data_IF_820896426399
#
_entry.id   IF_820896426399
#
_cell.length_a   1.000
_cell.length_b   1.000
_cell.length_c   1.000
_cell.angle_alpha   90.00
_cell.angle_beta   90.00
_cell.angle_gamma   90.00
#
_symmetry.space_group_name_H-M   'P 1'
#
loop_
_entity.id
_entity.type
_entity.pdbx_description
1 polymer ?
#
# COMPACT_ATOMS: atom_id res chain seq x y z
N UNK A 1 -15.25 -2.57 -8.21
CA UNK A 1 -14.31 -2.68 -7.05
C UNK A 1 -14.85 -1.56 -5.94
N UNK A 2 -15.58 -1.41 -4.56
CA UNK A 2 -16.01 0.28 -3.85
C UNK A 2 -14.79 -0.06 -3.00
N UNK A 3 -14.39 1.15 -2.08
CA UNK A 3 -13.49 0.79 -1.06
C UNK A 3 -13.39 -0.11 0.23
N UNK A 4 -14.83 -0.05 0.70
CA UNK A 4 -14.61 -1.83 1.59
C UNK A 4 -14.21 -2.96 1.04
N UNK A 5 -14.50 -3.18 -0.27
CA UNK A 5 -13.99 -4.19 -0.51
C UNK A 5 -12.15 -4.56 -1.15
N UNK A 6 -12.08 -3.41 -1.74
CA UNK A 6 -10.36 -2.97 -1.46
C UNK A 6 -9.42 -3.05 -0.31
N UNK A 7 -10.42 -2.55 0.72
CA UNK A 7 -9.40 -2.72 1.79
C UNK A 7 -9.41 -3.92 2.18
N UNK A 8 -10.14 -4.73 2.52
CA UNK A 8 -10.40 -6.13 2.73
C UNK A 8 -10.05 -6.66 2.15
N UNK A 9 -9.40 -6.89 0.26
CA UNK A 9 -8.24 -6.99 -0.11
C UNK A 9 -6.73 -6.94 -0.10
N UNK A 10 -6.72 -5.75 0.45
CA UNK A 10 -5.39 -5.84 1.06
C UNK A 10 -5.22 -6.24 2.46
N UNK A 11 -6.19 -6.55 3.00
CA UNK A 11 -5.92 -7.04 4.61
C UNK A 11 -5.93 -8.41 3.97
N UNK A 12 -6.27 -9.16 2.88
CA UNK A 12 -6.35 -10.57 2.98
C UNK A 12 -5.18 -11.05 2.13
N UNK A 13 -4.45 -9.78 1.59
CA UNK A 13 -3.12 -10.55 0.54
C UNK A 13 -2.11 -10.48 1.91
N UNK A 14 -2.14 -9.50 2.73
CA UNK A 14 -1.26 -9.52 3.80
C UNK A 14 -0.89 -11.14 4.64
N UNK A 15 -2.67 -11.41 5.13
CA UNK A 15 -3.03 -12.37 5.81
C UNK A 15 -2.69 -13.90 5.10
N UNK A 16 -2.64 -13.99 3.63
CA UNK A 16 -1.90 -15.07 2.73
C UNK A 16 -0.57 -14.41 2.55
N UNK A 17 0.18 -13.82 3.11
CA UNK A 17 1.54 -13.90 2.55
C UNK A 17 2.65 -14.09 4.22
N UNK A 18 1.52 -13.44 5.11
CA UNK A 18 1.94 -14.32 6.81
C UNK A 18 1.96 -15.62 6.58
N UNK A 19 0.42 -15.92 6.75
CA UNK A 19 0.02 -17.06 7.21
C UNK A 19 0.63 -18.15 6.33
N UNK A 20 0.38 -18.17 4.99
CA UNK A 20 0.50 -19.19 4.06
C UNK A 20 2.07 -19.59 3.50
N UNK A 21 2.43 -18.33 3.23
CA UNK A 21 3.91 -18.21 2.61
C UNK A 21 5.17 -18.42 3.04
N UNK A 22 4.58 -17.58 5.07
CA UNK A 22 5.40 -17.57 5.86
C UNK A 22 6.56 -16.32 5.66
N UNK A 23 6.10 -15.13 4.96
CA UNK A 23 7.00 -13.96 4.29
C UNK A 23 7.18 -13.04 5.76
N UNK A 24 8.85 -12.57 5.66
CA UNK A 24 8.49 -10.86 6.26
C UNK A 24 7.63 -9.71 6.26
N UNK A 25 7.51 -9.24 7.25
CA UNK A 25 6.94 -7.89 6.63
C UNK A 25 7.59 -7.19 5.69
N UNK A 26 9.01 -7.25 5.41
CA UNK A 26 9.40 -6.73 3.97
C UNK A 26 9.37 -7.27 2.86
N UNK A 27 9.39 -8.46 2.74
CA UNK A 27 8.45 -9.11 1.88
C UNK A 27 7.55 -8.77 1.39
N UNK A 28 6.21 -8.89 2.69
CA UNK A 28 4.98 -8.74 2.12
C UNK A 28 4.53 -7.28 1.90
N UNK A 29 5.67 -6.29 1.71
CA UNK A 29 5.92 -4.97 1.20
C UNK A 29 5.78 -4.61 0.01
N UNK A 30 6.64 -5.38 -0.36
CA UNK A 30 7.28 -5.47 -1.45
C UNK A 30 6.09 -6.43 -2.76
N UNK A 31 5.06 -7.17 -1.81
CA UNK A 31 4.33 -8.01 -2.80
C UNK A 31 2.52 -6.91 -3.20
N UNK A 32 2.99 -6.04 -1.78
CA UNK A 32 1.69 -4.81 -1.50
C UNK A 32 1.93 -3.65 -2.58
N UNK A 33 3.44 -3.34 -2.73
CA UNK A 33 4.02 -2.76 -3.53
C UNK A 33 3.35 -3.14 -5.17
N UNK A 34 3.61 -3.99 -5.27
CA UNK A 34 3.33 -4.71 -6.92
C UNK A 34 1.98 -5.02 -7.13
N UNK A 35 0.86 -4.93 -6.10
CA UNK A 35 -0.18 -5.43 -6.34
C UNK A 35 -1.02 -3.78 -6.11
N UNK A 36 -0.15 -2.51 -5.57
CA UNK A 36 -0.56 -1.34 -5.67
C UNK A 36 0.14 -0.69 -7.27
N UNK A 37 0.88 -1.04 -7.57
CA UNK A 37 1.54 -0.72 -8.88
C UNK A 37 0.48 -0.01 -9.81
N UNK A 38 -0.78 -0.72 -9.92
CA UNK A 38 -1.57 -0.24 -11.26
C UNK A 38 -2.85 0.65 -10.76
N UNK A 39 -2.26 1.21 -9.49
CA UNK A 39 -3.55 2.52 -9.26
C UNK A 39 -2.56 3.87 -9.19
N UNK A 40 -2.86 4.85 -9.11
CA UNK A 40 -2.32 5.65 -8.92
C UNK A 40 -3.60 7.04 -7.83
N UNK A 41 -2.83 7.58 -6.76
CA UNK A 41 -3.49 8.20 -5.64
C UNK A 41 -4.37 9.75 -6.71
N UNK A 42 -5.87 9.82 -6.81
CA UNK A 42 -6.01 10.93 -7.63
C UNK A 42 -5.70 12.29 -6.94
N UNK A 43 -5.70 12.13 -5.64
CA UNK A 43 -5.28 13.24 -5.21
C UNK A 43 -3.88 12.99 -4.32
N UNK A 44 -2.48 13.48 -4.55
CA UNK A 44 -1.32 13.44 -4.71
C UNK A 44 -0.77 14.36 -3.29
N UNK A 45 -1.25 16.00 -3.18
CA UNK A 45 -1.13 16.71 -2.24
C UNK A 45 -1.60 15.92 -1.09
N UNK A 46 -2.99 15.30 -0.61
CA UNK A 46 -3.16 14.53 0.26
C UNK A 46 -2.60 13.58 0.79
N UNK A 47 -2.08 12.83 -0.20
CA UNK A 47 -1.76 11.12 -0.13
C UNK A 47 0.03 11.81 0.11
N UNK A 48 0.40 12.63 -0.37
CA UNK A 48 1.97 12.76 0.63
C UNK A 48 2.08 13.15 1.67
N UNK A 49 1.35 13.54 2.26
CA UNK A 49 0.95 14.04 3.67
C UNK A 49 0.73 12.89 4.90
N UNK A 50 0.26 11.66 4.45
CA UNK A 50 0.26 10.68 4.80
C UNK A 50 1.06 9.53 6.04
N UNK A 51 1.06 8.85 6.76
CA UNK A 51 2.34 8.21 7.55
C UNK A 51 2.58 9.39 8.78
N UNK A 52 3.71 8.51 9.19
CA UNK A 52 4.67 9.34 10.24
C UNK A 52 5.05 10.50 9.45
N UNK A 53 5.34 11.97 10.58
CA UNK A 53 6.24 12.52 9.49
C UNK A 53 7.95 12.35 8.94
N UNK A 54 8.28 11.55 9.34
CA UNK A 54 9.38 11.17 8.75
C UNK A 54 9.06 10.40 7.62
N UNK A 55 8.28 10.00 6.83
CA UNK A 55 7.78 9.34 6.06
C UNK A 55 7.08 10.00 5.19
N UNK A 56 6.61 11.23 5.22
CA UNK A 56 5.70 12.30 4.21
C UNK A 56 6.73 12.41 3.03
N UNK A 57 6.40 12.46 1.86
CA UNK A 57 6.87 13.20 1.04
C UNK A 57 6.40 14.25 0.24
N UNK A 58 6.65 14.83 -1.01
CA UNK A 58 6.23 15.83 -1.77
C UNK A 58 5.29 15.24 -2.82
N UNK A 59 4.20 15.78 -3.49
CA UNK A 59 3.43 15.25 -4.19
C UNK A 59 4.06 14.88 -5.47
N UNK A 60 5.00 15.35 -6.14
CA UNK A 60 5.69 14.94 -7.03
C UNK A 60 6.82 14.18 -6.78
N UNK A 61 7.08 13.54 -5.49
CA UNK A 61 7.98 12.17 -4.72
C UNK A 61 6.58 11.28 -4.45
N UNK A 62 5.45 11.26 -4.24
CA UNK A 62 4.38 10.58 -3.65
C UNK A 62 3.93 9.32 -5.22
N UNK A 63 4.15 7.87 -4.52
CA UNK A 63 3.49 7.12 -5.36
C UNK A 63 4.74 6.69 -6.54
N UNK A 64 5.68 7.11 -6.42
CA UNK A 64 7.00 6.97 -7.41
C UNK A 64 7.75 5.80 -6.54
#
# INVERSE_FOLDING_TARGET
MNKAEFCRQIVQAVDNCRNLDGMTDEEVAVELQQFLSCLEPKDRENFAQWGYPGCRSTPNECWD
#
